data_IF_186025150151
#
_entry.id   IF_186025150151
#
_cell.length_a   1.000
_cell.length_b   1.000
_cell.length_c   1.000
_cell.angle_alpha   90.00
_cell.angle_beta   90.00
_cell.angle_gamma   90.00
#
_symmetry.space_group_name_H-M   'P 1'
#
loop_
_entity.id
_entity.type
_entity.pdbx_description
1 polymer ?
#
# COMPACT_ATOMS: atom_id res chain seq x y z
N UNK A 1 7.36 1.72 -1.64
CA UNK A 1 6.63 2.95 -1.45
C UNK A 1 7.17 4.04 -2.47
N UNK A 2 6.71 4.96 -2.45
CA UNK A 2 7.09 6.55 -3.47
C UNK A 2 6.67 7.72 -2.40
N UNK A 3 7.90 8.40 -3.08
CA UNK A 3 8.04 9.72 -2.22
C UNK A 3 8.20 10.87 -3.02
N UNK A 4 7.23 11.91 -3.02
CA UNK A 4 7.37 13.05 -4.09
C UNK A 4 6.68 14.16 -3.30
N UNK A 5 6.59 15.55 -3.58
CA UNK A 5 5.65 16.62 -3.40
C UNK A 5 4.58 16.79 -4.41
N UNK A 6 3.28 16.72 -4.03
CA UNK A 6 2.10 16.43 -5.52
C UNK A 6 2.28 15.75 -6.71
N UNK A 7 3.18 14.40 -6.35
CA UNK A 7 3.10 13.46 -7.53
C UNK A 7 3.99 13.38 -8.26
N UNK A 8 4.35 14.46 -8.30
CA UNK A 8 5.68 15.12 -8.76
C UNK A 8 7.18 14.52 -8.64
N UNK A 9 7.62 13.54 -9.65
CA UNK A 9 8.81 12.93 -9.73
C UNK A 9 8.68 11.85 -8.97
N UNK A 10 7.95 10.90 -8.66
CA UNK A 10 7.73 9.37 -7.62
C UNK A 10 8.99 8.55 -8.42
N UNK A 11 9.54 8.59 -6.93
CA UNK A 11 11.29 7.79 -6.93
C UNK A 11 10.39 6.39 -6.12
N UNK A 12 10.72 5.48 -6.86
CA UNK A 12 10.61 3.93 -6.46
C UNK A 12 11.81 4.22 -5.58
N UNK A 13 11.32 3.09 -3.66
CA UNK A 13 11.99 3.55 -2.74
C UNK A 13 11.82 2.29 -2.35
N UNK A 14 11.66 1.57 -3.02
CA UNK A 14 12.07 -0.47 -2.81
C UNK A 14 10.70 -0.71 -2.33
N UNK A 15 11.07 -2.07 -2.14
CA UNK A 15 10.10 -3.30 -1.46
C UNK A 15 8.87 -3.08 -0.29
N UNK A 16 7.81 -2.96 -0.85
CA UNK A 16 6.50 -1.90 0.07
C UNK A 16 6.52 -3.01 1.41
N UNK A 17 6.79 -4.07 1.63
CA UNK A 17 6.49 -4.80 2.69
C UNK A 17 7.75 -4.88 3.24
N UNK A 18 8.99 -4.68 2.71
CA UNK A 18 10.09 -4.75 3.93
C UNK A 18 10.01 -3.22 4.49
N UNK A 19 9.32 -2.19 3.98
CA UNK A 19 9.65 -0.93 4.22
C UNK A 19 8.31 -0.83 5.32
N UNK A 20 7.55 -1.61 5.09
CA UNK A 20 6.30 -1.67 6.00
C UNK A 20 6.68 -2.09 7.23
N UNK A 21 7.54 -3.60 7.59
CA UNK A 21 7.72 -3.93 8.07
C UNK A 21 9.16 -3.01 8.95
N UNK A 22 9.93 -2.37 8.80
CA UNK A 22 10.70 -1.46 9.32
C UNK A 22 9.60 -0.08 10.42
N UNK A 23 9.13 0.14 9.51
CA UNK A 23 7.53 1.16 10.31
C UNK A 23 7.33 0.76 11.43
N UNK A 24 6.40 -0.60 10.66
CA UNK A 24 5.96 -1.51 12.17
C UNK A 24 6.66 -1.94 13.34
N UNK A 25 8.20 -2.29 12.84
CA UNK A 25 9.46 -2.40 14.27
C UNK A 25 9.61 -0.97 14.69
N UNK A 26 9.69 0.24 14.09
CA UNK A 26 9.62 1.35 14.47
C UNK A 26 8.97 2.30 15.28
N UNK A 27 7.50 1.32 15.80
CA UNK A 27 6.47 1.43 16.43
C UNK A 27 5.60 2.12 16.60
N UNK A 28 4.89 2.22 14.41
CA UNK A 28 4.48 2.75 13.98
C UNK A 28 2.69 2.09 14.64
N UNK A 29 1.52 2.81 14.89
CA UNK A 29 0.52 2.18 15.55
C UNK A 29 -0.54 1.75 14.57
N UNK A 30 0.02 2.34 13.05
CA UNK A 30 -0.85 1.75 12.21
C UNK A 30 -0.10 2.54 10.94
N UNK A 31 -0.44 1.32 9.26
CA UNK A 31 0.14 1.88 8.04
C UNK A 31 -0.98 1.68 7.46
N UNK A 32 -0.81 2.68 6.51
CA UNK A 32 -2.05 3.31 5.18
C UNK A 32 -1.66 3.07 3.53
N UNK A 33 -1.58 1.88 3.22
CA UNK A 33 -1.27 2.01 1.81
C UNK A 33 -2.46 2.76 0.37
N UNK A 34 -1.52 3.28 -0.33
CA UNK A 34 -2.26 4.38 -1.03
C UNK A 34 -2.32 4.10 -2.72
N UNK A 35 -2.77 3.13 -3.24
CA UNK A 35 -2.43 3.29 -4.69
C UNK A 35 -3.17 4.02 -5.80
N UNK A 36 -2.39 5.11 -5.92
CA UNK A 36 -2.96 6.15 -6.89
C UNK A 36 -2.60 5.60 -8.10
N UNK A 37 -1.92 4.57 -8.33
CA UNK A 37 -1.79 3.89 -9.83
C UNK A 37 -3.16 3.02 -10.46
N UNK A 38 -3.79 2.78 -9.57
CA UNK A 38 -5.18 1.88 -9.51
C UNK A 38 -5.82 2.88 -10.40
N UNK A 39 -6.63 4.47 -10.17
CA UNK A 39 -6.91 4.85 -10.57
C UNK A 39 -6.82 5.55 -11.93
N UNK A 40 -4.93 5.83 -12.07
CA UNK A 40 -4.16 6.25 -13.90
C UNK A 40 -4.09 5.82 -14.28
N UNK A 41 -3.84 4.14 -14.45
CA UNK A 41 -3.67 3.05 -15.02
C UNK A 41 -4.91 1.99 -15.04
N UNK A 42 -6.03 2.00 -14.30
CA UNK A 42 -7.25 1.19 -14.25
C UNK A 42 -6.25 -0.22 -13.85
N UNK A 43 -5.68 -0.16 -13.30
CA UNK A 43 -4.91 -1.34 -12.65
C UNK A 43 -5.48 -2.27 -11.37
N UNK A 44 -5.94 -3.50 -11.38
CA UNK A 44 -6.49 -3.93 -10.02
C UNK A 44 -5.62 -3.58 -8.94
N UNK A 45 -5.74 -3.33 -7.88
CA UNK A 45 -5.51 -2.79 -6.64
C UNK A 45 -4.27 -4.23 -6.21
N UNK A 46 -3.03 -3.38 -5.59
CA UNK A 46 -1.70 -4.21 -5.27
C UNK A 46 -2.26 -5.38 -4.53
N UNK A 47 -2.97 -6.63 -4.45
CA UNK A 47 -3.39 -7.04 -3.64
C UNK A 47 -1.89 -8.05 -2.96
N UNK A 48 -1.09 -8.59 -4.47
CA UNK A 48 -0.01 -9.63 -3.77
C UNK A 48 0.70 -8.35 -3.08
N UNK A 49 0.86 -7.36 -2.94
CA UNK A 49 2.07 -6.45 -1.99
C UNK A 49 1.12 -6.03 -0.86
N UNK A 50 -0.24 -5.96 -1.07
CA UNK A 50 -1.05 -6.24 0.25
C UNK A 50 -0.80 -7.47 1.50
N UNK A 51 -1.11 -8.38 0.51
CA UNK A 51 -0.39 -10.24 1.35
C UNK A 51 0.97 -9.99 2.01
N UNK A 52 2.03 -9.31 0.96
CA UNK A 52 3.20 -9.71 1.37
C UNK A 52 3.75 -8.77 2.63
N UNK A 53 2.37 -7.48 2.91
CA UNK A 53 2.98 -6.38 3.61
C UNK A 53 2.02 -7.25 5.24
N UNK A 54 1.04 -7.64 5.04
CA UNK A 54 0.25 -7.89 6.56
C UNK A 54 1.51 -9.49 6.71
N UNK A 55 2.00 -9.82 6.05
CA UNK A 55 2.60 -11.27 6.76
C UNK A 55 4.04 -10.54 7.84
N UNK A 56 3.97 -9.33 7.53
CA UNK A 56 5.07 -8.85 7.75
C UNK A 56 5.33 -7.79 9.17
N UNK A 57 4.11 -7.30 9.49
CA UNK A 57 3.78 -6.31 10.22
C UNK A 57 3.01 -6.74 11.37
N UNK A 58 2.90 -6.50 12.29
CA UNK A 58 2.18 -6.77 13.03
C UNK A 58 1.53 -5.55 13.89
N UNK A 59 0.99 -4.27 13.33
CA UNK A 59 -0.10 -3.16 13.15
C UNK A 59 -1.18 -3.10 11.99
N UNK A 60 -2.66 -2.81 12.66
CA UNK A 60 -3.47 -2.55 11.45
C UNK A 60 -2.93 -2.34 10.11
N UNK A 61 -2.89 -2.42 8.98
CA UNK A 61 -2.65 -1.71 7.63
C UNK A 61 -4.41 -1.19 7.15
N UNK A 62 -4.87 -0.36 6.49
CA UNK A 62 -5.29 0.58 6.25
C UNK A 62 -5.31 0.42 4.45
N UNK A 63 -6.12 0.19 3.27
CA UNK A 63 -5.76 0.10 2.18
C UNK A 63 -6.60 1.15 1.67
N UNK A 64 -6.45 1.77 0.36
CA UNK A 64 -6.85 2.73 -0.16
C UNK A 64 -6.58 3.07 -1.57
N UNK A 65 -7.06 3.47 -2.53
CA UNK A 65 -6.59 3.82 -3.79
C UNK A 65 -7.26 3.31 -5.04
N UNK A 66 -8.08 3.44 -5.81
CA UNK A 66 -9.18 2.85 -6.52
C UNK A 66 -10.13 1.66 -6.30
N UNK A 67 -10.03 1.38 -5.43
CA UNK A 67 -11.61 0.88 -4.32
C UNK A 67 -12.94 1.59 -4.85
N UNK A 68 -13.16 0.64 -6.02
CA UNK A 68 -14.78 1.47 -6.57
C UNK A 68 -15.86 0.69 -6.34
N UNK A 69 -15.85 -0.80 -5.79
CA UNK A 69 -16.90 -1.66 -5.53
C UNK A 69 -16.64 -2.43 -4.46
N UNK A 70 -17.96 -3.47 -3.64
CA UNK A 70 -17.61 -4.06 -3.01
C UNK A 70 -16.86 -5.32 -3.05
N UNK A 71 -16.99 -5.59 -4.46
CA UNK A 71 -16.15 -6.69 -4.42
C UNK A 71 -14.92 -6.85 -5.07
N UNK A 72 -14.47 -5.52 -4.99
CA UNK A 72 -12.66 -5.39 -4.80
C UNK A 72 -11.87 -5.52 -3.39
N UNK A 73 -12.94 -5.40 -2.39
CA UNK A 73 -12.53 -5.37 -1.38
C UNK A 73 -12.50 -7.09 -0.89
N UNK A 74 -13.71 -7.66 -1.38
CA UNK A 74 -14.06 -9.25 -1.36
C UNK A 74 -12.73 -9.97 -1.78
N UNK A 75 -12.17 -9.61 -2.38
CA UNK A 75 -11.13 -10.14 -3.53
C UNK A 75 -9.33 -9.61 -2.38
N UNK A 76 -9.75 -9.23 -1.59
CA UNK A 76 -8.69 -8.71 -0.32
C UNK A 76 -8.78 -9.84 0.67
#
# INVERSE_FOLDING_TARGET
MVKGINFVKLKDVGDLAENAAVYSQAGADELVFLDITATLEKRKTLLDAVQKTVERISVPLTVGGGIGSCQAIDDC
#
